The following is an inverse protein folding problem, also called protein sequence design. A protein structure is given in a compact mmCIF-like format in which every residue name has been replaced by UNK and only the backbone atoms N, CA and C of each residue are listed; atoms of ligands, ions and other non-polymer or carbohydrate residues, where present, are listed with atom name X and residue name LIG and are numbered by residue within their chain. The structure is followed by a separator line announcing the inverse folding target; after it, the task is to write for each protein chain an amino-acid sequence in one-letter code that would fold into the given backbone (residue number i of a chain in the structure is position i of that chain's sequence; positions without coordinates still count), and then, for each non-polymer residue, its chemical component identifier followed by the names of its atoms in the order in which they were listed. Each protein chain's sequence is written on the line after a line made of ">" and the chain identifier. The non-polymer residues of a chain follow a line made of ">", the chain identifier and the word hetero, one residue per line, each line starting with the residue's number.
data_IF_874554381494
#
_entry.id   IF_874554381494
#
_cell.length_a   1.000
_cell.length_b   1.000
_cell.length_c   1.000
_cell.angle_alpha   90.00
_cell.angle_beta   90.00
_cell.angle_gamma   90.00
#
_symmetry.space_group_name_H-M   'P 1'
#
loop_
_entity.id
_entity.type
_entity.pdbx_description
1 polymer ?
#
# COMPACT_ATOMS: atom_id res chain seq x y z
N UNK A 1 66.83 -95.59 -0.65
CA UNK A 1 67.27 -94.24 -1.98
C UNK A 1 65.96 -93.76 -2.37
N UNK A 2 66.17 -92.48 -2.03
CA UNK A 2 65.10 -91.12 -2.73
C UNK A 2 63.76 -91.05 -1.69
N UNK A 3 64.53 -89.74 -0.73
CA UNK A 3 63.31 -88.89 -0.16
C UNK A 3 61.68 -88.51 -0.84
N UNK A 4 61.02 -88.52 0.12
CA UNK A 4 59.76 -88.19 -0.07
C UNK A 4 59.81 -86.19 0.38
N UNK A 5 59.90 -85.27 -0.15
CA UNK A 5 60.20 -84.30 0.09
C UNK A 5 58.50 -83.31 0.44
N UNK A 6 58.70 -83.14 1.68
CA UNK A 6 57.13 -82.56 2.41
C UNK A 6 57.48 -80.81 2.26
N UNK A 7 56.89 -80.42 1.49
CA UNK A 7 57.04 -78.85 1.34
C UNK A 7 55.84 -78.29 2.01
N UNK A 8 56.48 -78.05 3.19
CA UNK A 8 55.34 -76.75 4.21
C UNK A 8 55.75 -75.51 3.52
N UNK A 9 53.75 -75.85 3.01
CA UNK A 9 53.74 -74.08 2.28
C UNK A 9 52.66 -73.46 3.80
N UNK A 10 53.32 -72.37 3.64
CA UNK A 10 52.56 -71.31 4.72
C UNK A 10 51.57 -70.36 4.46
N UNK A 11 50.30 -70.56 4.57
CA UNK A 11 49.22 -69.40 3.98
C UNK A 11 49.69 -68.06 4.23
N UNK A 12 49.79 -67.26 3.68
CA UNK A 12 50.12 -66.17 3.82
C UNK A 12 49.03 -65.39 4.67
N UNK A 13 49.13 -64.46 5.70
CA UNK A 13 48.15 -64.34 6.51
C UNK A 13 47.61 -62.47 5.62
N UNK A 14 46.42 -62.53 5.01
CA UNK A 14 45.74 -61.99 4.62
C UNK A 14 45.10 -60.82 5.51
N UNK A 15 45.53 -60.59 6.45
CA UNK A 15 45.11 -59.73 7.88
C UNK A 15 45.04 -58.01 7.48
N UNK A 16 46.88 -57.88 7.10
CA UNK A 16 47.27 -56.74 7.03
C UNK A 16 46.31 -55.71 5.56
N UNK A 17 46.40 -56.90 4.37
CA UNK A 17 45.69 -56.21 3.19
C UNK A 17 43.83 -56.37 3.40
N UNK A 18 43.44 -57.06 4.30
CA UNK A 18 41.90 -56.81 4.16
C UNK A 18 41.98 -55.26 5.50
N UNK A 19 42.67 -55.08 6.14
CA UNK A 19 42.74 -54.20 7.33
C UNK A 19 43.24 -52.62 6.63
N UNK A 20 43.83 -52.51 5.32
CA UNK A 20 43.79 -51.64 4.28
C UNK A 20 42.98 -51.33 3.32
N UNK A 21 42.33 -52.25 3.08
CA UNK A 21 40.94 -52.41 2.02
C UNK A 21 39.52 -51.43 2.88
N UNK A 22 39.57 -52.28 3.76
CA UNK A 22 38.40 -51.83 5.03
C UNK A 22 38.32 -50.04 5.35
N UNK A 23 40.18 -49.60 5.87
CA UNK A 23 40.26 -48.90 5.85
C UNK A 23 40.29 -47.59 4.55
N UNK A 24 40.47 -47.99 3.35
CA UNK A 24 40.02 -47.21 2.26
C UNK A 24 38.77 -47.30 1.50
N UNK A 25 38.14 -48.50 2.21
CA UNK A 25 36.24 -48.38 2.04
C UNK A 25 35.50 -47.52 2.72
N UNK A 26 35.90 -47.65 3.93
CA UNK A 26 35.34 -46.36 5.32
C UNK A 26 35.54 -45.06 4.98
N UNK A 27 37.17 -44.82 4.22
CA UNK A 27 37.41 -43.43 3.96
C UNK A 27 36.51 -42.95 2.16
N UNK A 28 36.45 -43.74 1.79
CA UNK A 28 35.23 -43.51 0.42
C UNK A 28 34.12 -43.48 0.57
N UNK A 29 33.37 -43.99 1.94
CA UNK A 29 32.05 -44.06 2.36
C UNK A 29 31.97 -42.47 3.11
N UNK A 30 32.54 -42.35 4.01
CA UNK A 30 32.96 -41.26 4.66
C UNK A 30 33.00 -39.79 4.14
N UNK A 31 33.73 -40.04 2.83
CA UNK A 31 34.01 -39.14 1.55
C UNK A 31 32.51 -38.85 0.98
N UNK A 32 31.94 -39.91 0.01
CA UNK A 32 30.19 -40.16 0.24
C UNK A 32 29.29 -39.55 1.15
N UNK A 33 29.53 -39.70 2.52
CA UNK A 33 28.37 -39.13 3.48
C UNK A 33 28.73 -37.78 3.26
N UNK A 34 29.97 -37.67 3.81
CA UNK A 34 30.25 -36.13 4.02
C UNK A 34 29.58 -35.15 2.08
N UNK A 35 30.20 -35.27 0.97
CA UNK A 35 29.75 -34.64 -0.11
C UNK A 35 28.03 -34.93 0.52
N UNK A 36 27.21 -36.39 0.01
CA UNK A 36 26.18 -36.08 0.04
C UNK A 36 25.24 -35.13 1.43
N UNK A 37 25.76 -34.87 2.84
CA UNK A 37 25.20 -34.24 3.34
C UNK A 37 25.54 -32.62 3.53
N UNK A 38 27.17 -32.58 2.72
CA UNK A 38 27.12 -30.88 1.95
C UNK A 38 26.35 -30.37 0.92
N UNK A 39 26.05 -31.71 0.18
CA UNK A 39 24.64 -31.17 -1.04
C UNK A 39 23.39 -30.91 -0.51
N UNK A 40 22.62 -31.72 0.50
CA UNK A 40 21.43 -31.52 1.43
C UNK A 40 21.69 -30.03 1.78
N UNK A 41 22.72 -29.89 2.73
CA UNK A 41 22.58 -28.74 3.17
C UNK A 41 22.80 -27.01 2.35
N UNK A 42 23.71 -27.47 1.25
CA UNK A 42 23.71 -26.46 0.58
C UNK A 42 22.51 -25.88 -0.57
N UNK A 43 21.93 -27.57 -0.93
CA UNK A 43 20.10 -27.06 -1.39
C UNK A 43 19.16 -26.70 -0.42
N UNK A 44 19.63 -26.59 0.81
CA UNK A 44 18.84 -26.30 1.81
C UNK A 44 18.68 -24.64 2.15
N UNK A 45 19.93 -24.58 1.82
CA UNK A 45 20.10 -22.65 2.06
C UNK A 45 20.18 -22.07 0.94
N UNK A 46 20.24 -22.57 -0.07
CA UNK A 46 19.34 -21.96 -1.79
C UNK A 46 17.93 -21.87 -1.40
N UNK A 47 17.47 -22.95 -1.13
CA UNK A 47 16.03 -22.76 -0.86
C UNK A 47 15.50 -22.05 -0.41
N UNK A 48 16.25 -21.67 1.52
CA UNK A 48 16.02 -20.56 2.33
C UNK A 48 16.34 -19.16 1.82
N UNK A 49 17.48 -19.05 0.73
CA UNK A 49 18.04 -18.07 0.23
C UNK A 49 17.27 -17.65 -0.97
N UNK A 50 16.58 -18.32 -1.49
CA UNK A 50 15.48 -18.17 -3.13
C UNK A 50 13.89 -17.57 -2.11
N UNK A 51 13.31 -17.78 -1.03
CA UNK A 51 12.19 -17.26 -0.48
C UNK A 51 12.57 -16.62 0.21
N UNK A 52 13.20 -15.88 0.60
CA UNK A 52 13.84 -14.73 1.14
C UNK A 52 13.84 -13.69 -0.23
N UNK A 53 14.10 -13.49 -1.38
CA UNK A 53 14.34 -12.24 -2.61
C UNK A 53 12.98 -11.62 -2.42
N UNK A 54 11.50 -12.99 -2.37
CA UNK A 54 10.36 -11.99 -2.95
C UNK A 54 9.84 -11.22 -1.23
N UNK A 55 10.72 -11.40 -0.24
CA UNK A 55 10.53 -10.51 0.87
C UNK A 55 11.04 -9.24 0.82
N UNK A 56 11.42 -9.10 0.15
CA UNK A 56 12.15 -7.44 -0.43
C UNK A 56 11.44 -6.65 -0.82
N UNK A 57 11.00 -7.07 -2.18
CA UNK A 57 10.50 -6.39 -3.47
C UNK A 57 9.32 -6.19 -2.90
N UNK A 58 8.38 -7.13 -1.63
CA UNK A 58 6.83 -6.91 -1.72
C UNK A 58 6.80 -5.52 -0.57
N UNK A 59 7.75 -5.03 -0.28
CA UNK A 59 7.75 -3.88 0.73
C UNK A 59 7.45 -2.16 -0.12
N UNK A 60 7.93 -2.53 -1.95
CA UNK A 60 7.68 -1.15 -2.48
C UNK A 60 6.65 -1.19 -3.14
N UNK A 61 5.67 -2.42 -3.86
CA UNK A 61 4.22 -2.64 -3.02
C UNK A 61 3.35 -1.63 -2.60
N UNK A 62 3.83 -2.07 -1.45
CA UNK A 62 2.61 -1.04 -0.20
C UNK A 62 2.20 0.07 -0.38
N UNK A 63 4.20 0.57 -0.44
CA UNK A 63 4.31 2.64 -0.19
C UNK A 63 3.58 3.32 -1.56
N UNK A 64 3.36 2.23 -2.81
CA UNK A 64 2.83 2.87 -4.21
C UNK A 64 1.43 2.89 -4.46
N UNK A 65 1.04 1.46 -3.30
CA UNK A 65 -0.45 1.16 -3.62
C UNK A 65 -1.24 2.30 -2.54
N UNK A 66 -0.71 2.43 -1.52
CA UNK A 66 -0.76 3.10 -0.88
C UNK A 66 -0.89 5.04 -1.20
N UNK A 67 0.16 5.24 -1.70
CA UNK A 67 0.31 6.50 -2.61
C UNK A 67 -0.75 6.82 -3.58
N UNK A 68 -0.97 5.82 -4.57
CA UNK A 68 -2.01 5.90 -5.69
C UNK A 68 -3.31 5.73 -4.55
N UNK A 69 -3.52 4.85 -3.66
CA UNK A 69 -5.06 5.04 -3.48
C UNK A 69 -5.35 6.20 -2.75
N UNK A 70 -4.16 7.00 -1.92
CA UNK A 70 -4.56 8.45 -1.58
C UNK A 70 -5.15 9.01 -2.25
N UNK A 71 -4.11 8.96 -3.68
CA UNK A 71 -4.20 10.07 -4.43
C UNK A 71 -5.50 10.15 -5.38
N UNK A 72 -6.10 8.81 -5.55
CA UNK A 72 -7.19 8.72 -5.93
C UNK A 72 -8.34 9.20 -5.34
N UNK A 73 -8.30 9.01 -4.06
CA UNK A 73 -9.64 9.26 -2.73
C UNK A 73 -9.59 10.92 -2.51
N UNK A 74 -8.13 11.51 -2.36
CA UNK A 74 -8.30 12.87 -2.97
C UNK A 74 -9.22 13.29 -3.96
N UNK A 75 -8.64 13.03 -5.06
CA UNK A 75 -9.40 12.81 -6.55
C UNK A 75 -10.39 12.92 -6.70
N UNK A 76 -11.59 11.66 -6.34
CA UNK A 76 -12.45 11.50 -5.59
C UNK A 76 -13.53 12.48 -4.89
N UNK A 77 -12.55 12.75 -3.65
CA UNK A 77 -13.50 13.93 -2.61
C UNK A 77 -13.44 15.18 -3.67
N UNK A 78 -12.60 15.90 -4.36
CA UNK A 78 -12.38 16.86 -4.98
C UNK A 78 -13.25 16.69 -5.96
N UNK A 79 -13.95 15.74 -6.72
CA UNK A 79 -14.48 15.29 -7.62
C UNK A 79 -16.16 15.49 -7.51
N UNK A 80 -16.04 15.43 -5.97
CA UNK A 80 -17.82 15.02 -5.48
C UNK A 80 -17.89 16.60 -4.84
N UNK A 81 -17.01 17.11 -4.66
CA UNK A 81 -17.34 18.28 -4.16
C UNK A 81 -17.52 19.41 -5.31
N UNK A 82 -16.60 19.25 -6.78
CA UNK A 82 -17.55 19.46 -7.86
C UNK A 82 -18.77 19.82 -8.29
N UNK A 83 -19.09 18.10 -8.02
CA UNK A 83 -20.14 18.07 -8.28
C UNK A 83 -21.32 18.47 -7.56
N UNK A 84 -21.28 18.47 -6.41
CA UNK A 84 -22.06 19.19 -5.61
C UNK A 84 -22.32 20.66 -5.76
N UNK A 85 -21.27 21.51 -6.25
CA UNK A 85 -21.46 22.61 -6.42
C UNK A 85 -22.08 22.99 -7.49
N UNK A 86 -21.46 22.23 -8.64
CA UNK A 86 -22.60 22.48 -9.91
C UNK A 86 -23.84 21.84 -10.37
N UNK A 87 -24.35 21.07 -9.26
CA UNK A 87 -25.97 20.70 -8.87
C UNK A 87 -26.23 22.00 -8.21
N UNK A 88 -25.63 22.40 -7.34
CA UNK A 88 -26.48 23.29 -6.73
C UNK A 88 -26.45 24.71 -7.74
N UNK A 89 -25.34 25.32 -8.18
CA UNK A 89 -25.34 25.86 -9.57
C UNK A 89 -27.00 25.76 -10.31
N UNK A 90 -26.76 24.36 -11.14
CA UNK A 90 -27.56 24.16 -11.73
C UNK A 90 -29.10 24.48 -11.09
N UNK A 91 -29.62 23.67 -9.97
CA UNK A 91 -30.65 23.93 -8.92
C UNK A 91 -31.21 25.52 -9.31
N UNK A 92 -30.34 26.33 -9.01
CA UNK A 92 -30.03 27.89 -8.83
C UNK A 92 -30.38 28.48 -10.14
N UNK A 93 -30.28 27.81 -11.61
CA UNK A 93 -30.21 28.34 -12.51
C UNK A 93 -31.90 27.50 -13.07
N UNK A 94 -32.06 26.44 -12.45
CA UNK A 94 -34.02 25.90 -12.58
C UNK A 94 -34.92 27.13 -11.77
N UNK A 95 -34.34 27.74 -10.58
CA UNK A 95 -35.61 28.74 -9.95
C UNK A 95 -35.31 30.22 -10.64
N UNK A 96 -36.66 30.40 -10.81
CA UNK A 96 -37.41 31.52 -11.66
C UNK A 96 -36.92 32.72 -10.87
N UNK A 97 -37.02 32.69 -9.45
CA UNK A 97 -36.30 33.43 -8.53
C UNK A 97 -34.92 34.35 -8.50
N UNK A 98 -34.43 33.29 -9.03
CA UNK A 98 -33.25 33.20 -8.87
C UNK A 98 -32.64 34.03 -10.22
N UNK A 99 -33.39 33.65 -11.51
CA UNK A 99 -32.73 34.41 -12.81
C UNK A 99 -33.35 35.51 -12.53
N UNK A 100 -34.67 36.51 -11.82
CA UNK A 100 -35.37 37.31 -12.42
C UNK A 100 -34.15 38.21 -11.04
N UNK A 101 -33.74 38.20 -9.83
CA UNK A 101 -32.46 38.29 -8.79
C UNK A 101 -31.36 38.49 -9.90
N UNK A 102 -30.83 37.72 -10.82
CA UNK A 102 -29.41 37.49 -11.63
C UNK A 102 -29.97 38.91 -12.25
N UNK A 103 -31.03 39.07 -13.45
CA UNK A 103 -31.49 39.80 -14.33
C UNK A 103 -31.42 41.25 -14.01
N UNK A 104 -31.82 41.13 -12.64
CA UNK A 104 -31.63 42.82 -11.70
C UNK A 104 -30.60 43.16 -11.82
N UNK A 105 -29.57 42.49 -11.38
CA UNK A 105 -28.12 42.44 -10.83
C UNK A 105 -27.39 42.75 -12.66
N UNK A 106 -27.73 42.43 -12.80
CA UNK A 106 -26.82 42.10 -14.35
C UNK A 106 -26.96 42.85 -15.65
N UNK A 107 -28.64 42.65 -15.61
CA UNK A 107 -28.95 43.31 -16.63
C UNK A 107 -30.28 44.63 -17.04
N UNK A 108 -30.29 45.09 -15.41
CA UNK A 108 -30.54 46.12 -14.56
C UNK A 108 -32.30 46.16 -15.14
N UNK A 109 -32.89 45.12 -15.21
CA UNK A 109 -34.21 44.95 -15.48
C UNK A 109 -35.40 44.69 -14.46
N UNK A 110 -36.68 45.46 -14.40
CA UNK A 110 -37.35 45.12 -13.39
C UNK A 110 -39.09 44.65 -14.04
N UNK A 111 -39.55 44.42 -13.03
CA UNK A 111 -41.21 44.16 -13.12
C UNK A 111 -41.99 45.45 -13.89
N UNK A 112 -43.36 44.70 -14.35
CA UNK A 112 -43.98 46.10 -14.87
C UNK A 112 -44.32 46.59 -13.13
N UNK A 113 -44.54 47.78 -13.06
CA UNK A 113 -44.85 48.72 -12.12
C UNK A 113 -43.66 48.93 -10.94
N UNK A 114 -42.38 48.34 -11.33
CA UNK A 114 -41.81 48.73 -10.69
C UNK A 114 -41.10 49.96 -11.47
N UNK A 115 -39.76 50.88 -10.01
CA UNK A 115 -39.63 52.12 -10.44
C UNK A 115 -37.99 52.08 -9.98
N UNK A 116 -37.12 51.58 -11.26
CA UNK A 116 -35.57 51.82 -11.19
C UNK A 116 -34.99 52.80 -10.68
N UNK A 117 -34.06 52.87 -9.66
CA UNK A 117 -33.43 53.87 -9.01
C UNK A 117 -31.60 53.61 -8.89
N UNK A 118 -31.16 54.17 -10.17
CA UNK A 118 -29.21 54.02 -9.72
C UNK A 118 -28.81 54.83 -9.44
N UNK A 119 -28.63 54.56 -8.14
CA UNK A 119 -27.64 55.19 -7.32
C UNK A 119 -25.96 55.47 -7.92
N UNK A 120 -26.08 56.44 -8.23
CA UNK A 120 -24.34 56.67 -8.37
C UNK A 120 -23.32 56.10 -7.63
N UNK A 121 -22.82 55.25 -7.63
CA UNK A 121 -21.51 54.80 -6.91
C UNK A 121 -20.54 55.52 -6.55
N UNK A 122 -20.91 56.31 -4.85
CA UNK A 122 -20.04 56.83 -4.46
C UNK A 122 -18.71 56.07 -4.51
N UNK A 123 -17.60 56.13 -4.15
CA UNK A 123 -16.28 55.14 -4.41
C UNK A 123 -16.13 55.07 -2.64
N UNK A 124 -16.71 54.17 -2.23
CA UNK A 124 -16.81 53.44 -0.86
C UNK A 124 -16.75 51.84 -0.88
N UNK A 125 -15.17 51.62 -0.95
CA UNK A 125 -15.19 50.08 -0.67
C UNK A 125 -15.89 49.23 -0.31
N UNK A 126 -15.73 48.27 -0.82
CA UNK A 126 -16.36 46.59 -0.16
C UNK A 126 -15.98 46.68 1.43
N UNK A 127 -17.54 46.63 1.38
CA UNK A 127 -17.60 46.14 3.52
C UNK A 127 -19.08 44.83 3.20
N UNK A 128 -18.52 43.71 2.56
CA UNK A 128 -19.55 42.47 2.83
C UNK A 128 -18.79 41.91 4.55
N UNK A 129 -19.63 42.50 5.02
CA UNK A 129 -20.20 42.01 6.25
C UNK A 129 -21.77 42.34 7.02
N UNK A 130 -22.08 41.18 6.74
CA UNK A 130 -22.73 40.41 8.06
C UNK A 130 -24.50 40.76 8.35
N UNK A 131 -25.21 40.29 8.56
CA UNK A 131 -26.68 40.39 9.52
C UNK A 131 -27.74 39.38 9.25
N UNK A 132 -27.36 38.38 9.92
CA UNK A 132 -28.38 37.26 10.37
C UNK A 132 -28.10 36.48 11.65
N UNK A 133 -27.42 36.77 12.87
CA UNK A 133 -27.83 36.04 14.18
C UNK A 133 -28.12 36.94 15.38
N UNK A 134 -29.04 36.68 15.23
CA UNK A 134 -29.96 37.39 16.68
C UNK A 134 -31.24 37.03 16.85
N UNK A 135 -31.30 35.69 17.18
CA UNK A 135 -32.03 35.13 17.93
C UNK A 135 -31.67 34.33 19.64
N UNK A 136 -31.03 34.88 20.38
CA UNK A 136 -30.72 33.96 21.59
C UNK A 136 -31.47 35.76 22.94
N UNK A 137 -32.37 35.98 23.20
CA UNK A 137 -33.15 36.19 24.68
C UNK A 137 -33.89 35.33 25.14
N UNK A 138 -33.72 34.63 26.52
CA UNK A 138 -34.10 34.15 27.80
C UNK A 138 -35.11 33.09 27.89
N UNK A 139 -34.92 31.92 28.46
CA UNK A 139 -34.70 31.29 29.51
C UNK A 139 -34.00 30.62 30.03
N UNK A 140 -33.17 31.31 30.64
CA UNK A 140 -32.55 30.43 32.01
C UNK A 140 -33.64 30.44 33.63
N UNK A 141 -33.50 29.30 34.06
CA UNK A 141 -33.70 28.80 34.90
C UNK A 141 -34.29 27.09 34.99
N UNK A 142 -33.95 26.44 35.90
CA UNK A 142 -33.95 24.83 36.44
C UNK A 142 -33.43 24.01 35.14
N UNK A 143 -32.11 23.06 35.86
CA UNK A 143 -32.05 22.32 36.60
C UNK A 143 -30.47 21.78 36.79
N UNK A 144 -30.12 22.05 38.41
CA UNK A 144 -29.12 21.58 38.99
C UNK A 144 -29.35 20.60 39.58
N UNK A 145 -29.28 19.29 39.37
CA UNK A 145 -28.66 17.72 40.10
C UNK A 145 -27.88 17.01 39.55
#
# INVERSE_FOLDING_TARGET
>A
MKHTENKNITQLDTYSADKTLDSIRQRKRNRFVRIRTLSILFVGLLLIGFTSMPLINNKRATTEYTKAHAQVVTELEDLEEEREQLEYEVSLLEDEEYIAKLARQELNVSKPNEILINIPEKEETKSDEDSSTEEEKLQTNDEKE
#
